data_IF_235288191833
#
_entry.id   IF_235288191833
#
_cell.length_a   1.000
_cell.length_b   1.000
_cell.length_c   1.000
_cell.angle_alpha   90.00
_cell.angle_beta   90.00
_cell.angle_gamma   90.00
#
_symmetry.space_group_name_H-M   'P 1'
#
loop_
_entity.id
_entity.type
_entity.pdbx_description
1 polymer ?
#
# COMPACT_ATOMS: atom_id res chain seq x y z
N UNK A 1 -44.86 -3.47 4.09
CA UNK A 1 -43.34 -3.88 4.39
C UNK A 1 -42.44 -3.21 3.37
N UNK A 2 -41.04 -2.86 3.59
CA UNK A 2 -39.77 -2.29 3.06
C UNK A 2 -38.65 -3.09 3.97
N UNK A 3 -37.69 -3.07 2.78
CA UNK A 3 -36.63 -3.69 3.41
C UNK A 3 -35.37 -3.78 4.37
N UNK A 4 -35.18 -4.66 4.72
CA UNK A 4 -33.85 -4.37 5.62
C UNK A 4 -32.31 -3.68 5.33
N UNK A 5 -31.75 -3.10 6.40
CA UNK A 5 -30.59 -3.03 6.99
C UNK A 5 -29.29 -3.24 5.63
N UNK A 6 -28.56 -2.37 5.89
CA UNK A 6 -27.30 -2.29 7.06
C UNK A 6 -27.06 -0.39 7.11
N UNK A 7 -27.14 -0.12 8.66
CA UNK A 7 -26.33 0.92 9.43
C UNK A 7 -24.98 0.61 8.90
N UNK A 8 -23.82 0.97 8.09
CA UNK A 8 -22.74 1.04 7.52
C UNK A 8 -21.93 1.76 8.94
N UNK A 9 -21.11 0.94 9.51
CA UNK A 9 -20.22 1.61 10.50
C UNK A 9 -19.14 2.44 9.71
N UNK A 10 -18.91 3.17 10.49
CA UNK A 10 -18.03 4.30 10.21
C UNK A 10 -16.28 3.51 10.15
N UNK A 11 -16.25 3.77 8.36
CA UNK A 11 -14.91 2.87 7.85
C UNK A 11 -13.64 4.05 8.07
N UNK A 12 -13.00 3.30 9.70
CA UNK A 12 -12.27 3.50 10.31
C UNK A 12 -10.35 4.01 9.84
N UNK A 13 -10.30 4.91 9.02
CA UNK A 13 -8.58 5.15 8.61
C UNK A 13 -8.49 4.99 7.04
N UNK A 14 -8.78 4.84 6.13
CA UNK A 14 -8.65 4.63 5.09
C UNK A 14 -7.62 5.92 4.75
N UNK A 15 -6.15 5.21 4.79
CA UNK A 15 -5.03 6.21 4.19
C UNK A 15 -4.61 5.81 2.76
N UNK A 16 -4.19 6.57 1.84
CA UNK A 16 -3.65 6.22 0.70
C UNK A 16 -2.31 6.36 0.18
N UNK A 17 -1.83 5.48 -0.53
CA UNK A 17 -0.63 5.90 -0.50
C UNK A 17 -0.84 5.79 -2.67
N UNK A 18 0.61 6.25 -3.28
CA UNK A 18 0.54 6.60 -4.62
C UNK A 18 1.56 5.68 -4.62
N UNK A 19 1.19 4.65 -5.59
CA UNK A 19 2.30 4.02 -6.46
C UNK A 19 2.58 4.28 -7.59
N UNK A 20 3.53 4.66 -7.83
CA UNK A 20 4.12 4.94 -10.02
C UNK A 20 5.02 3.88 -10.36
N UNK A 21 4.44 3.06 -11.21
CA UNK A 21 5.15 1.85 -11.89
C UNK A 21 5.19 2.34 -13.46
N UNK A 22 6.74 2.21 -13.23
CA UNK A 22 7.66 2.27 -14.73
C UNK A 22 8.19 1.10 -15.21
N UNK A 23 7.96 1.20 -16.62
CA UNK A 23 8.19 0.28 -17.44
C UNK A 23 9.84 0.49 -17.64
N UNK A 24 10.87 -0.49 -16.94
CA UNK A 24 12.51 -0.55 -17.32
C UNK A 24 12.51 -1.26 -18.93
N UNK A 25 13.87 -1.66 -19.36
CA UNK A 25 14.31 -2.35 -20.51
C UNK A 25 13.74 -3.94 -20.57
N UNK A 26 13.82 -4.60 -19.53
CA UNK A 26 13.32 -5.80 -19.40
C UNK A 26 12.65 -5.86 -17.74
N UNK A 27 12.44 -5.46 -16.93
CA UNK A 27 11.80 -5.41 -15.87
C UNK A 27 10.51 -3.62 -15.58
N UNK A 28 10.28 -4.47 -14.84
CA UNK A 28 9.00 -3.02 -14.07
C UNK A 28 9.30 -2.67 -12.82
N UNK A 29 9.39 -0.92 -12.34
CA UNK A 29 9.79 -0.62 -11.47
C UNK A 29 8.52 -0.34 -10.14
N UNK A 30 7.84 -0.26 -9.23
CA UNK A 30 6.73 0.17 -8.54
C UNK A 30 7.89 0.90 -7.52
N UNK A 31 7.23 2.01 -6.92
CA UNK A 31 7.41 3.20 -6.26
C UNK A 31 6.33 3.43 -5.38
N UNK A 32 6.48 3.47 -4.26
CA UNK A 32 5.46 4.42 -3.37
C UNK A 32 6.05 5.29 -2.87
N UNK A 33 5.67 6.31 -2.77
CA UNK A 33 6.08 8.43 -3.22
C UNK A 33 6.10 8.39 -1.52
N UNK A 34 5.04 8.02 -0.71
CA UNK A 34 4.69 8.58 0.34
C UNK A 34 5.58 7.43 1.59
N UNK A 35 6.46 7.06 1.36
CA UNK A 35 7.33 5.55 1.86
C UNK A 35 8.72 6.06 1.49
N UNK A 36 9.05 6.68 0.20
CA UNK A 36 10.08 6.90 -0.46
C UNK A 36 10.82 4.89 -0.71
N UNK A 37 9.80 3.71 -1.32
CA UNK A 37 10.11 2.05 -0.87
C UNK A 37 9.77 1.92 -2.54
N UNK A 38 10.85 1.20 -3.05
CA UNK A 38 10.91 0.70 -4.75
C UNK A 38 11.30 -0.93 -4.60
N UNK A 39 10.73 -1.47 -5.37
CA UNK A 39 10.63 -2.30 -5.38
C UNK A 39 10.57 -3.11 -7.24
N UNK A 40 11.06 -3.98 -7.52
CA UNK A 40 11.04 -4.41 -9.16
C UNK A 40 10.40 -5.71 -9.40
N UNK A 41 9.56 -6.17 -10.45
CA UNK A 41 9.53 -7.33 -10.91
C UNK A 41 9.55 -7.62 -12.18
N UNK A 42 9.74 -9.12 -13.04
CA UNK A 42 9.39 -8.79 -13.94
C UNK A 42 8.00 -9.00 -15.09
N UNK A 43 7.06 -8.63 -14.32
CA UNK A 43 5.61 -8.16 -14.91
C UNK A 43 5.55 -6.95 -14.12
N UNK A 44 4.20 -6.31 -14.35
CA UNK A 44 3.65 -5.10 -13.67
C UNK A 44 2.95 -6.06 -12.26
N UNK A 45 2.35 -6.69 -12.61
CA UNK A 45 1.88 -8.13 -11.64
C UNK A 45 2.77 -8.16 -10.75
N UNK A 46 3.75 -8.99 -11.20
CA UNK A 46 4.84 -8.62 -9.93
C UNK A 46 5.45 -8.07 -9.30
N UNK A 47 5.61 -6.36 -9.67
CA UNK A 47 6.41 -4.86 -9.34
C UNK A 47 4.94 -4.95 -8.03
N UNK A 48 3.92 -4.99 -9.00
CA UNK A 48 2.42 -4.98 -7.87
C UNK A 48 2.09 -5.57 -6.56
N UNK A 49 2.49 -7.16 -6.52
CA UNK A 49 2.74 -7.72 -5.57
C UNK A 49 3.81 -7.52 -4.33
N UNK A 50 4.71 -7.19 -5.15
CA UNK A 50 6.29 -6.78 -4.41
C UNK A 50 6.22 -5.34 -3.85
N UNK A 51 5.95 -4.63 -4.26
CA UNK A 51 5.46 -3.23 -3.42
C UNK A 51 4.59 -3.15 -2.30
N UNK A 52 3.25 -4.06 -2.86
CA UNK A 52 2.24 -4.04 -1.89
C UNK A 52 2.96 -4.72 -0.15
N UNK A 53 3.78 -6.09 -0.37
CA UNK A 53 4.32 -6.65 0.91
C UNK A 53 5.61 -5.98 1.25
N UNK A 54 5.87 -4.92 0.39
CA UNK A 54 7.45 -3.96 1.28
C UNK A 54 6.57 -3.07 1.60
N UNK A 55 5.44 -2.72 1.74
CA UNK A 55 4.32 -1.56 2.14
C UNK A 55 3.86 -2.15 3.85
N UNK A 56 3.62 -3.30 3.59
CA UNK A 56 3.27 -3.97 4.64
C UNK A 56 4.07 -4.56 5.63
N UNK A 57 5.46 -5.00 5.21
CA UNK A 57 6.75 -5.55 6.27
C UNK A 57 7.26 -3.98 6.80
N UNK A 58 7.03 -3.05 5.96
CA UNK A 58 7.32 -1.12 6.36
C UNK A 58 6.60 -1.01 7.63
N UNK A 59 5.22 -1.14 7.08
CA UNK A 59 4.44 -0.49 8.27
C UNK A 59 4.41 -1.31 9.19
N UNK A 60 4.50 -2.64 9.03
CA UNK A 60 4.59 -3.52 10.67
C UNK A 60 6.03 -3.41 11.27
N UNK A 61 6.62 -3.02 10.63
CA UNK A 61 8.45 -3.08 11.31
C UNK A 61 8.15 -1.79 12.11
N UNK A 62 7.54 -0.45 11.36
CA UNK A 62 7.58 0.83 11.68
C UNK A 62 6.52 0.80 12.87
N UNK A 63 5.66 0.24 13.34
CA UNK A 63 4.33 0.22 14.30
C UNK A 63 4.97 -0.83 15.24
N UNK A 64 5.72 -1.84 15.32
CA UNK A 64 6.14 -2.71 16.30
C UNK A 64 7.86 -2.16 16.90
N UNK A 65 8.46 -1.64 16.47
CA UNK A 65 9.21 -0.23 16.82
C UNK A 65 9.13 1.08 17.54
N UNK A 66 8.02 1.14 17.77
CA UNK A 66 7.22 2.85 17.65
C UNK A 66 7.86 3.59 16.83
N UNK A 67 8.25 3.44 15.51
CA UNK A 67 8.89 4.11 14.82
C UNK A 67 8.01 5.16 13.54
N UNK A 68 6.51 5.09 14.19
CA UNK A 68 5.47 5.33 12.87
C UNK A 68 5.30 6.66 12.55
N UNK A 69 6.35 7.59 13.57
CA UNK A 69 6.57 8.91 13.63
C UNK A 69 7.27 9.63 12.74
N UNK A 70 8.25 8.52 12.68
CA UNK A 70 9.49 8.67 11.28
C UNK A 70 9.37 7.99 10.10
N UNK A 71 7.84 7.34 9.58
CA UNK A 71 7.80 6.11 8.60
C UNK A 71 7.51 7.30 7.44
N UNK A 72 7.01 8.05 7.33
CA UNK A 72 6.74 9.01 6.06
C UNK A 72 8.02 9.63 5.80
N UNK A 73 8.48 9.67 4.89
CA UNK A 73 9.39 9.85 4.17
C UNK A 73 9.34 10.06 2.60
N UNK A 74 8.68 11.14 2.33
CA UNK A 74 7.79 11.12 1.20
C UNK A 74 9.53 11.54 -0.03
N UNK A 75 8.86 10.66 -0.94
CA UNK A 75 10.19 10.52 -2.27
C UNK A 75 10.45 12.44 -3.02
N UNK A 76 11.60 11.94 -3.66
CA UNK A 76 11.86 13.92 -4.72
C UNK A 76 11.09 13.76 -5.03
N UNK A 77 10.60 15.37 -4.98
CA UNK A 77 10.14 16.03 -6.15
C UNK A 77 9.60 15.63 -7.40
N UNK A 78 10.71 14.97 -7.92
CA UNK A 78 10.41 14.67 -9.31
C UNK A 78 9.90 13.62 -9.60
N UNK A 79 9.84 12.46 -8.60
CA UNK A 79 9.16 11.46 -9.04
C UNK A 79 7.70 11.92 -8.64
N UNK A 80 7.24 12.29 -7.72
CA UNK A 80 5.71 13.00 -7.76
C UNK A 80 5.18 13.67 -9.13
N UNK A 81 6.08 14.88 -9.88
CA UNK A 81 5.65 14.86 -11.01
C UNK A 81 6.18 13.94 -11.88
N UNK A 82 6.17 13.01 -12.30
CA UNK A 82 6.24 11.57 -12.96
C UNK A 82 4.81 10.80 -12.87
N UNK A 83 4.23 10.82 -11.49
CA UNK A 83 3.20 10.57 -11.16
C UNK A 83 2.10 11.28 -11.86
N UNK A 84 2.37 12.36 -11.83
CA UNK A 84 1.33 13.51 -12.45
C UNK A 84 0.76 13.36 -14.33
N UNK A 85 2.37 13.13 -14.94
CA UNK A 85 2.20 12.75 -15.85
C UNK A 85 1.89 11.32 -16.72
N UNK A 86 1.57 10.90 -15.48
CA UNK A 86 1.94 8.76 -16.09
C UNK A 86 0.18 8.68 -16.39
N UNK A 87 -0.07 7.53 -17.12
CA UNK A 87 -1.20 7.01 -17.24
C UNK A 87 -1.24 5.00 -16.86
N UNK A 88 -2.01 4.43 -16.92
CA UNK A 88 -2.88 4.77 -15.30
C UNK A 88 -2.42 4.62 -13.95
N UNK A 89 -3.04 5.55 -13.14
CA UNK A 89 -2.79 5.39 -11.92
C UNK A 89 -3.46 4.48 -10.72
N UNK A 90 -2.64 3.65 -10.60
CA UNK A 90 -3.47 2.73 -9.46
C UNK A 90 -3.59 3.28 -8.01
N UNK A 91 -4.65 3.42 -7.50
CA UNK A 91 -5.01 3.92 -6.20
C UNK A 91 -5.10 2.71 -5.39
N UNK A 92 -3.50 2.30 -4.21
CA UNK A 92 -3.73 1.46 -3.35
C UNK A 92 -4.68 1.62 -2.18
N UNK A 93 -5.70 1.35 -2.13
CA UNK A 93 -6.45 1.66 -0.79
C UNK A 93 -6.19 0.39 0.26
N UNK A 94 -5.38 0.60 1.21
CA UNK A 94 -5.33 -0.13 2.51
C UNK A 94 -6.37 -0.25 3.48
N UNK A 95 -6.94 -1.43 3.67
CA UNK A 95 -7.51 -1.45 4.99
C UNK A 95 -6.90 -2.47 5.80
N UNK A 96 -6.16 -1.61 6.60
CA UNK A 96 -5.32 -2.13 7.76
C UNK A 96 -5.98 -3.25 9.09
N UNK A 97 -7.30 -3.09 8.81
CA UNK A 97 -7.69 -3.82 9.43
C UNK A 97 -8.03 -5.15 9.09
N UNK A 98 -8.38 -5.86 7.72
CA UNK A 98 -8.81 -7.04 6.58
C UNK A 98 -6.93 -8.04 7.29
N UNK A 99 -6.08 -7.52 6.94
CA UNK A 99 -4.58 -8.09 7.23
C UNK A 99 -4.28 -8.71 8.56
N UNK A 100 -4.64 -7.80 9.89
CA UNK A 100 -4.50 -8.16 11.13
C UNK A 100 -5.44 -8.90 11.58
N UNK A 101 -6.74 -8.62 11.01
CA UNK A 101 -7.97 -9.84 11.49
C UNK A 101 -7.66 -11.26 11.05
N UNK A 102 -7.12 -11.01 9.74
CA UNK A 102 -6.31 -12.34 9.34
C UNK A 102 -5.31 -13.53 10.24
N UNK A 103 -4.24 -12.52 10.10
CA UNK A 103 -3.36 -12.66 11.27
C UNK A 103 -3.92 -13.33 12.40
N UNK A 104 -4.62 -12.53 13.31
CA UNK A 104 -4.90 -13.11 14.48
C UNK A 104 -6.16 -13.87 14.53
N UNK A 105 -6.56 -14.08 13.41
CA UNK A 105 -7.45 -15.32 13.51
C UNK A 105 -7.07 -16.68 13.10
N UNK A 106 -5.52 -16.09 12.69
CA UNK A 106 -4.96 -17.55 12.20
C UNK A 106 -3.93 -17.90 13.76
N UNK A 107 -3.27 -16.73 14.59
CA UNK A 107 -3.17 -16.88 15.67
C UNK A 107 -3.97 -17.27 16.76
N UNK A 108 -5.16 -17.26 16.42
CA UNK A 108 -6.63 -17.38 17.82
C UNK A 108 -7.21 -18.88 17.02
N UNK A 109 -6.38 -19.54 16.09
CA UNK A 109 -6.58 -21.06 16.08
C UNK A 109 -5.93 -21.93 15.61
N UNK A 110 -5.23 -21.73 16.31
CA UNK A 110 -3.84 -22.54 16.58
C UNK A 110 -3.44 -22.79 18.27
#
# INVERSE_FOLDING_TARGET
MPAYSYKEAPKKGLFHLDVLIEKQEDRYTAHCLQFDLVTEGNTIEEAEEMIIDAIFEYVTFATENNLIHEMFRPAPKDEWQKLSTSKPIKHIAYDYADKLVSEVDLLMAA
#
